data_IF_709520096567
#
_entry.id   IF_709520096567
#
_cell.length_a   1.000
_cell.length_b   1.000
_cell.length_c   1.000
_cell.angle_alpha   90.00
_cell.angle_beta   90.00
_cell.angle_gamma   90.00
#
_symmetry.space_group_name_H-M   'P 1'
#
loop_
_entity.id
_entity.type
_entity.pdbx_description
1 polymer ?
#
# COMPACT_ATOMS: atom_id res chain seq x y z
N UNK A 1 16.73 19.39 -12.27
CA UNK A 1 15.74 19.65 -11.64
C UNK A 1 15.70 19.34 -10.13
N UNK A 2 14.79 20.47 -9.33
CA UNK A 2 14.90 20.14 -7.47
C UNK A 2 14.05 20.30 -7.26
N UNK A 3 13.24 19.32 -6.77
CA UNK A 3 11.84 18.36 -5.43
C UNK A 3 12.05 18.72 -4.64
N UNK A 4 10.99 19.44 -4.05
CA UNK A 4 10.25 19.53 -2.38
C UNK A 4 9.06 18.19 -2.18
N UNK A 5 10.08 17.12 -1.22
CA UNK A 5 9.25 16.06 -0.59
C UNK A 5 8.68 16.67 0.60
N UNK A 6 7.49 16.78 1.21
CA UNK A 6 6.99 17.23 2.25
C UNK A 6 6.36 15.78 2.79
N UNK A 7 7.07 15.50 3.91
CA UNK A 7 6.50 13.88 4.51
C UNK A 7 6.17 14.06 5.89
N UNK A 8 5.42 13.12 6.38
CA UNK A 8 5.33 12.86 7.81
C UNK A 8 6.00 11.80 8.51
N UNK A 9 6.39 10.75 8.13
CA UNK A 9 7.03 10.16 8.09
C UNK A 9 8.61 9.73 6.48
N UNK A 10 9.56 9.38 7.19
CA UNK A 10 10.17 8.61 6.17
C UNK A 10 11.49 7.86 7.03
N UNK A 11 12.30 7.05 6.04
CA UNK A 11 12.78 6.15 6.74
C UNK A 11 13.97 6.76 7.82
N UNK A 12 14.29 6.46 9.09
CA UNK A 12 13.56 4.70 9.27
C UNK A 12 12.65 3.88 9.54
N UNK A 13 11.55 4.78 9.63
CA UNK A 13 10.28 4.68 9.89
C UNK A 13 9.65 3.38 8.88
N UNK A 14 8.86 2.36 9.05
CA UNK A 14 8.63 1.12 8.84
C UNK A 14 6.95 1.60 8.23
N UNK A 15 6.16 2.31 7.16
CA UNK A 15 4.91 2.77 7.34
C UNK A 15 4.76 1.81 5.47
N UNK A 16 3.83 1.33 5.46
CA UNK A 16 3.26 0.72 3.87
C UNK A 16 4.06 1.37 2.60
N UNK A 17 4.30 2.67 2.85
CA UNK A 17 4.79 3.22 1.65
C UNK A 17 6.38 3.65 1.70
N UNK A 18 7.20 3.42 2.88
CA UNK A 18 8.10 3.79 2.77
C UNK A 18 9.36 3.25 1.74
N UNK A 19 8.93 1.52 1.26
CA UNK A 19 9.83 0.99 0.15
C UNK A 19 9.49 1.55 -1.22
N UNK A 20 8.51 1.70 -1.53
CA UNK A 20 7.86 2.93 -2.87
C UNK A 20 8.42 4.47 -2.93
N UNK A 21 8.66 5.38 -1.62
CA UNK A 21 9.22 6.54 -1.96
C UNK A 21 10.84 6.05 -1.95
N UNK A 22 11.54 4.99 -1.50
CA UNK A 22 12.59 4.49 -1.68
C UNK A 22 12.94 4.13 -2.79
N UNK A 23 12.54 3.46 -3.45
CA UNK A 23 12.36 3.06 -4.81
C UNK A 23 12.46 4.13 -6.10
N UNK A 24 11.80 5.21 -5.17
CA UNK A 24 10.92 6.35 -6.28
C UNK A 24 12.32 7.20 -6.27
N UNK A 25 13.39 7.64 -5.40
CA UNK A 25 14.25 8.30 -4.71
C UNK A 25 15.03 7.78 -5.44
N UNK A 26 15.51 6.85 -5.66
CA UNK A 26 16.68 5.86 -6.36
C UNK A 26 16.43 6.00 -8.16
N UNK A 27 15.24 5.75 -8.36
CA UNK A 27 14.83 6.19 -10.05
C UNK A 27 15.03 8.04 -10.18
N UNK A 28 14.38 8.95 -9.46
CA UNK A 28 14.74 10.04 -9.17
C UNK A 28 16.29 10.77 -9.58
N UNK A 29 16.93 9.53 -8.69
CA UNK A 29 18.30 10.25 -8.86
C UNK A 29 19.29 9.83 -9.96
N UNK A 30 18.86 8.75 -10.33
CA UNK A 30 18.84 8.15 -11.55
C UNK A 30 18.76 9.49 -12.67
N UNK A 31 18.09 9.64 -13.04
CA UNK A 31 17.95 10.55 -13.66
C UNK A 31 17.84 12.12 -13.34
N UNK A 32 19.44 12.05 -12.60
CA UNK A 32 20.01 13.59 -12.20
C UNK A 32 19.17 14.49 -11.48
N UNK A 33 17.76 14.10 -11.22
CA UNK A 33 17.14 14.97 -10.14
C UNK A 33 17.56 15.26 -8.34
N UNK A 34 17.99 16.06 -8.00
CA UNK A 34 18.09 16.44 -6.81
C UNK A 34 16.67 16.71 -5.79
N UNK A 35 16.43 16.46 -4.98
CA UNK A 35 15.34 15.92 -3.78
C UNK A 35 15.96 16.45 -2.61
N UNK A 36 15.12 17.25 -2.14
CA UNK A 36 15.08 18.11 -0.66
C UNK A 36 13.66 17.59 0.40
N UNK A 37 14.06 16.51 1.35
CA UNK A 37 12.92 15.92 2.19
C UNK A 37 12.93 16.95 3.17
N UNK A 38 12.08 17.17 3.73
CA UNK A 38 11.61 17.87 5.26
C UNK A 38 10.54 16.58 5.26
N UNK A 39 11.06 16.38 7.40
CA UNK A 39 10.10 15.26 7.89
C UNK A 39 10.42 15.32 9.56
N UNK A 40 9.84 15.43 10.36
CA UNK A 40 10.05 14.98 11.59
C UNK A 40 10.94 14.02 11.43
N UNK A 41 11.72 13.94 12.93
CA UNK A 41 12.28 12.63 13.79
C UNK A 41 11.84 11.43 13.49
N UNK A 42 12.08 9.96 13.82
CA UNK A 42 11.73 9.07 13.59
C UNK A 42 10.32 9.04 14.73
N UNK A 43 9.33 8.51 14.46
CA UNK A 43 8.25 8.55 16.21
C UNK A 43 7.57 7.05 15.82
N UNK A 44 7.48 6.33 14.56
CA UNK A 44 6.85 5.47 14.34
C UNK A 44 7.24 4.09 14.45
N UNK A 45 7.16 3.09 14.56
CA UNK A 45 7.38 1.88 14.31
C UNK A 45 9.07 1.89 14.79
N UNK A 46 9.29 2.08 15.04
CA UNK A 46 10.78 2.34 15.28
C UNK A 46 11.25 2.11 17.06
N UNK A 47 12.24 1.65 17.37
CA UNK A 47 12.73 1.48 18.57
C UNK A 47 13.45 2.25 19.40
N UNK A 48 13.29 2.67 20.43
CA UNK A 48 13.90 3.47 21.53
C UNK A 48 15.21 3.89 20.81
N UNK A 49 16.11 3.37 20.44
CA UNK A 49 17.50 2.99 20.68
C UNK A 49 17.47 3.78 19.15
N UNK A 50 16.57 3.67 17.74
CA UNK A 50 16.88 4.58 16.39
C UNK A 50 15.62 5.84 16.86
N UNK A 51 15.17 5.90 18.16
CA UNK A 51 14.73 7.42 17.95
C UNK A 51 16.19 8.45 19.12
N UNK A 52 16.37 7.99 20.27
CA UNK A 52 17.81 8.66 20.35
C UNK A 52 19.17 8.58 19.24
N UNK A 53 18.97 8.17 18.57
CA UNK A 53 20.01 8.21 17.53
C UNK A 53 19.88 9.15 16.66
N UNK A 54 18.30 9.22 16.15
CA UNK A 54 18.34 10.27 15.60
C UNK A 54 17.45 11.55 16.25
N UNK A 55 17.57 12.08 17.47
CA UNK A 55 17.07 12.98 18.05
C UNK A 55 18.49 14.25 17.92
N UNK A 56 19.10 14.34 17.46
CA UNK A 56 20.57 14.88 17.57
C UNK A 56 20.21 15.46 15.90
N UNK A 57 19.77 14.52 14.48
CA UNK A 57 20.23 14.48 13.32
C UNK A 57 19.21 15.56 12.69
N UNK A 58 19.98 17.10 12.46
CA UNK A 58 18.87 17.88 11.83
C UNK A 58 19.10 17.85 10.11
N UNK A 59 19.72 17.61 9.95
CA UNK A 59 20.05 17.27 7.99
C UNK A 59 20.80 15.64 7.97
N UNK A 60 20.89 15.33 7.07
CA UNK A 60 21.27 13.58 6.50
C UNK A 60 21.61 13.97 4.83
N UNK A 61 22.47 13.49 4.32
CA UNK A 61 23.15 13.53 2.57
C UNK A 61 22.38 11.69 2.51
N UNK A 62 22.08 11.57 1.45
CA UNK A 62 21.61 10.06 0.78
C UNK A 62 21.93 10.34 -0.34
N UNK A 63 22.41 9.09 -1.43
CA UNK A 63 22.60 8.92 -2.77
C UNK A 63 23.56 10.38 -2.85
N UNK A 64 25.22 9.85 -2.78
CA UNK A 64 25.74 10.84 -2.73
C UNK A 64 25.35 12.64 -2.74
N UNK A 65 24.57 12.81 -2.14
CA UNK A 65 24.39 14.39 -1.41
C UNK A 65 23.30 14.67 -2.79
N UNK A 66 22.53 14.13 -3.45
CA UNK A 66 21.72 14.41 -4.35
C UNK A 66 19.93 14.10 -3.53
N UNK A 67 19.95 13.57 -2.71
CA UNK A 67 19.14 13.67 -1.58
C UNK A 67 19.40 14.31 -0.12
N UNK A 68 18.60 15.62 -0.02
CA UNK A 68 19.17 16.10 1.32
C UNK A 68 17.48 15.86 2.24
N UNK A 69 17.88 15.22 3.12
CA UNK A 69 16.58 15.31 4.24
C UNK A 69 17.28 16.59 5.38
N UNK A 70 16.13 16.74 5.62
CA UNK A 70 15.79 17.87 7.08
C UNK A 70 14.79 17.81 8.01
N UNK A 71 15.11 16.68 9.37
CA UNK A 71 14.65 16.52 9.99
C UNK A 71 14.10 17.73 11.12
N UNK A 72 13.17 17.82 11.59
CA UNK A 72 12.49 18.56 13.13
C UNK A 72 11.97 17.86 14.23
N UNK A 73 12.20 18.65 15.25
CA UNK A 73 11.43 17.64 16.08
C UNK A 73 10.04 17.57 16.14
N UNK A 74 8.97 16.31 16.50
CA UNK A 74 7.91 16.26 16.48
C UNK A 74 7.49 15.50 17.86
N UNK A 75 6.57 15.86 18.72
CA UNK A 75 5.78 15.06 19.55
C UNK A 75 5.67 13.49 19.19
N UNK A 76 5.85 12.60 20.29
CA UNK A 76 5.56 11.22 20.17
C UNK A 76 4.39 10.67 19.80
N UNK A 77 4.16 9.96 18.57
CA UNK A 77 2.98 9.71 17.92
C UNK A 77 2.07 8.81 19.08
N UNK A 78 1.46 9.02 19.85
CA UNK A 78 0.21 8.62 20.40
C UNK A 78 -1.16 7.94 20.10
N UNK A 79 -1.52 7.01 21.15
CA UNK A 79 -2.78 6.64 20.43
C UNK A 79 -4.12 7.28 20.26
N UNK A 80 -3.82 8.57 21.06
CA UNK A 80 -4.68 9.61 22.12
C UNK A 80 -5.18 10.42 20.47
N UNK A 81 -6.38 10.46 19.85
CA UNK A 81 -6.88 11.40 18.58
C UNK A 81 -6.57 12.83 18.99
N UNK A 82 -6.77 12.93 19.97
CA UNK A 82 -6.13 14.93 20.19
C UNK A 82 -4.28 15.27 20.19
N UNK A 83 -3.63 14.24 21.36
CA UNK A 83 -2.53 14.37 20.79
C UNK A 83 -2.11 13.82 19.00
N UNK A 84 -2.43 13.05 18.68
CA UNK A 84 -2.10 12.94 17.25
C UNK A 84 -2.36 13.86 16.25
N UNK A 85 -3.27 14.65 16.38
CA UNK A 85 -3.79 15.67 15.65
C UNK A 85 -3.28 16.91 16.34
N UNK A 86 -3.11 17.18 17.05
CA UNK A 86 -1.27 18.64 18.00
C UNK A 86 -0.23 17.69 17.31
N UNK A 87 -0.19 16.50 17.21
CA UNK A 87 1.38 16.22 16.36
C UNK A 87 1.09 16.80 15.02
N UNK A 88 0.35 16.28 14.16
CA UNK A 88 -0.35 16.84 12.97
C UNK A 88 0.06 18.20 12.72
N UNK A 89 -0.55 19.00 13.37
CA UNK A 89 -0.47 20.91 13.50
C UNK A 89 1.00 21.32 13.83
N UNK A 90 1.13 20.72 14.46
CA UNK A 90 3.24 20.77 14.64
C UNK A 90 3.93 20.51 13.70
N UNK A 91 4.05 19.38 12.90
CA UNK A 91 4.37 18.78 11.83
C UNK A 91 4.17 19.65 10.73
N UNK A 92 2.77 19.78 10.48
CA UNK A 92 2.78 21.19 9.43
C UNK A 92 2.97 22.65 9.40
N UNK A 93 3.13 23.24 10.92
CA UNK A 93 3.59 24.52 10.91
C UNK A 93 4.95 24.70 10.46
N UNK A 94 5.94 23.24 10.83
CA UNK A 94 7.47 23.45 11.23
C UNK A 94 7.63 22.83 9.50
N UNK A 95 6.81 22.32 8.79
CA UNK A 95 7.34 21.74 7.18
C UNK A 95 7.10 22.70 6.58
N UNK A 96 6.13 23.70 7.21
CA UNK A 96 5.51 25.18 6.18
C UNK A 96 6.99 25.66 6.61
N UNK A 97 7.26 26.27 7.83
CA UNK A 97 8.48 27.47 8.29
C UNK A 97 10.00 26.71 7.52
N UNK A 98 10.32 25.23 7.49
CA UNK A 98 11.36 25.10 6.62
C UNK A 98 11.33 25.00 5.03
N UNK A 99 10.02 24.42 4.58
CA UNK A 99 10.03 24.51 3.32
C UNK A 99 10.08 25.81 2.46
N UNK A 100 9.41 26.29 2.95
CA UNK A 100 9.28 27.83 2.68
C UNK A 100 10.32 28.58 2.34
N UNK A 101 11.66 28.17 3.38
CA UNK A 101 12.89 29.10 3.33
C UNK A 101 13.56 28.09 2.73
N UNK A 102 13.40 27.46 1.76
CA UNK A 102 14.40 26.24 1.23
C UNK A 102 14.33 27.46 -0.44
N UNK A 103 15.80 27.57 -0.66
CA UNK A 103 16.01 27.36 -2.36
C UNK A 103 15.67 27.20 -3.64
N UNK A 104 15.32 27.51 -4.64
CA UNK A 104 15.67 27.18 -5.94
C UNK A 104 14.86 25.35 -6.16
N UNK A 105 13.68 25.41 -5.90
CA UNK A 105 12.08 24.50 -5.98
C UNK A 105 11.70 24.71 -7.68
N UNK A 106 11.68 23.54 -7.91
CA UNK A 106 10.88 23.35 -9.15
C UNK A 106 9.83 22.95 -8.96
N UNK A 107 9.39 21.84 -8.49
CA UNK A 107 8.39 21.17 -8.15
C UNK A 107 8.13 20.75 -6.48
N UNK A 108 7.04 20.42 -6.14
CA UNK A 108 6.59 20.49 -4.39
C UNK A 108 6.03 18.91 -4.63
N UNK A 109 6.00 18.17 -3.88
CA UNK A 109 5.36 17.08 -3.88
C UNK A 109 5.08 16.33 -2.31
N UNK A 110 3.95 15.74 -1.98
CA UNK A 110 3.63 15.26 -0.78
C UNK A 110 2.99 13.50 -1.20
N UNK A 111 2.76 12.71 -0.30
CA UNK A 111 1.39 11.80 -0.04
C UNK A 111 0.59 12.34 0.68
N UNK A 112 -0.53 11.53 0.68
CA UNK A 112 -1.95 12.02 1.56
C UNK A 112 -1.82 11.83 3.01
N UNK A 113 -0.63 10.65 3.72
CA UNK A 113 -1.00 10.54 4.82
C UNK A 113 0.12 11.58 5.64
N UNK A 114 -0.42 12.65 6.84
CA UNK A 114 -1.81 12.29 7.16
C UNK A 114 -2.90 13.63 6.32
N UNK A 115 -3.86 13.20 6.42
CA UNK A 115 -5.12 14.08 4.98
C UNK A 115 -4.43 15.60 5.33
N UNK A 116 -4.02 16.24 6.10
CA UNK A 116 -3.64 17.79 6.15
C UNK A 116 -2.18 18.18 4.98
N UNK A 117 -1.85 16.99 4.92
CA UNK A 117 -0.27 17.01 4.14
C UNK A 117 -0.64 17.46 3.04
N UNK A 118 -1.71 17.12 2.13
CA UNK A 118 -1.58 18.00 0.55
C UNK A 118 -2.15 19.32 0.61
N UNK A 119 -2.80 19.74 2.01
CA UNK A 119 -3.46 21.48 2.24
C UNK A 119 -1.87 22.03 2.41
N UNK A 120 -1.44 21.51 3.55
CA UNK A 120 0.44 22.00 4.06
C UNK A 120 0.82 22.45 1.99
N UNK A 121 1.31 21.66 1.61
CA UNK A 121 2.19 21.21 0.08
C UNK A 121 1.58 22.55 -0.34
N UNK A 122 0.65 22.20 -0.67
CA UNK A 122 -0.66 22.99 -1.60
C UNK A 122 0.28 25.12 -1.31
N UNK A 123 -0.11 24.89 0.04
CA UNK A 123 0.05 26.12 0.68
C UNK A 123 1.73 26.64 0.67
N UNK A 124 3.10 25.35 0.74
CA UNK A 124 4.10 25.93 0.72
C UNK A 124 4.46 26.23 -1.08
N UNK A 125 3.98 25.61 -1.85
CA UNK A 125 4.05 25.95 -3.64
C UNK A 125 3.69 27.26 -3.99
N UNK A 126 2.09 27.67 -3.27
CA UNK A 126 2.16 29.06 -3.49
C UNK A 126 2.89 30.05 -3.04
N UNK A 127 3.49 29.62 -1.54
CA UNK A 127 4.33 30.51 -0.81
C UNK A 127 5.75 30.44 -2.11
N UNK A 128 6.42 29.13 -1.92
CA UNK A 128 7.04 29.85 -3.16
C UNK A 128 7.05 30.03 -4.53
N UNK A 129 6.08 30.14 -4.93
CA UNK A 129 5.62 30.68 -6.32
C UNK A 129 6.01 32.08 -5.95
N UNK A 130 5.17 32.75 -5.26
CA UNK A 130 5.21 34.14 -5.04
C UNK A 130 6.72 34.63 -4.63
N UNK A 131 7.85 33.84 -3.66
CA UNK A 131 9.07 33.81 -3.97
C UNK A 131 9.31 34.13 -4.97
N UNK A 132 9.47 32.70 -5.38
CA UNK A 132 10.30 33.06 -6.96
C UNK A 132 9.64 33.81 -8.37
N UNK A 133 8.76 34.44 -8.30
CA UNK A 133 7.94 35.06 -9.17
C UNK A 133 7.82 34.53 -10.41
N UNK A 134 7.35 32.79 -9.89
CA UNK A 134 7.34 32.11 -10.99
C UNK A 134 6.49 30.81 -10.45
N UNK A 135 5.46 30.17 -11.27
CA UNK A 135 4.75 28.86 -10.64
C UNK A 135 5.68 27.62 -10.68
N UNK A 136 5.65 27.44 -9.04
CA UNK A 136 6.57 26.07 -8.47
C UNK A 136 4.84 25.26 -8.19
N UNK A 137 4.66 24.41 -9.49
CA UNK A 137 3.50 23.38 -9.39
C UNK A 137 3.86 22.04 -8.11
N UNK A 138 2.42 22.00 -7.85
CA UNK A 138 2.10 20.97 -6.38
C UNK A 138 1.41 19.62 -7.11
N UNK A 139 2.13 18.78 -6.91
CA UNK A 139 1.98 17.35 -7.01
C UNK A 139 1.56 16.28 -5.88
N UNK A 140 0.86 16.30 -5.75
CA UNK A 140 -0.35 15.28 -4.71
C UNK A 140 -0.70 14.03 -5.14
N UNK A 141 0.19 12.66 -4.30
CA UNK A 141 0.05 11.97 -4.10
C UNK A 141 -1.00 10.75 -3.41
N UNK A 142 -2.20 11.12 -3.85
CA UNK A 142 -3.18 10.18 -3.32
C UNK A 142 -2.96 8.74 -3.26
N UNK A 143 -2.50 8.29 -2.07
CA UNK A 143 -2.96 6.85 -1.28
C UNK A 143 -3.78 6.54 -0.30
N UNK A 144 -4.57 7.39 -0.36
CA UNK A 144 -5.58 7.19 0.60
C UNK A 144 -6.72 8.25 0.43
N UNK A 145 -8.60 7.84 0.33
CA UNK A 145 -8.76 9.13 0.20
C UNK A 145 -9.66 9.30 1.71
N UNK A 146 -9.28 10.23 1.87
CA UNK A 146 -9.78 10.84 3.12
C UNK A 146 -10.72 12.50 2.53
N UNK A 147 -12.04 12.19 3.54
CA UNK A 147 -12.46 11.54 4.54
C UNK A 147 -13.08 9.71 4.47
N UNK A 148 -13.43 9.46 3.05
CA UNK A 148 -13.93 8.66 3.16
C UNK A 148 -12.90 7.14 3.71
N UNK A 149 -12.24 7.28 3.66
CA UNK A 149 -11.57 6.42 4.50
C UNK A 149 -11.95 6.30 6.68
N UNK A 150 -12.30 7.42 6.68
CA UNK A 150 -13.23 7.60 7.91
C UNK A 150 -14.29 7.14 8.09
N UNK A 151 -15.11 6.96 7.35
CA UNK A 151 -16.54 6.33 7.06
C UNK A 151 -16.32 4.88 7.19
N UNK A 152 -15.42 4.52 6.08
CA UNK A 152 -15.25 2.53 5.99
C UNK A 152 -14.58 2.33 7.26
N UNK A 153 -13.57 2.75 8.24
CA UNK A 153 -13.30 2.40 9.01
C UNK A 153 -14.22 2.37 10.86
N UNK A 154 -15.32 3.11 10.53
CA UNK A 154 -16.04 3.62 11.27
C UNK A 154 -15.59 4.85 12.04
N UNK A 155 -14.80 5.68 11.89
CA UNK A 155 -14.55 6.28 12.59
C UNK A 155 -15.02 7.62 12.59
N UNK A 156 -16.17 7.84 11.23
CA UNK A 156 -16.48 8.81 11.36
C UNK A 156 -17.93 8.69 10.56
N UNK A 157 -19.25 9.09 10.56
CA UNK A 157 -20.29 8.87 9.75
C UNK A 157 -20.34 10.24 8.96
N UNK A 158 -20.45 9.78 7.18
CA UNK A 158 -21.06 10.65 6.43
C UNK A 158 -21.80 11.83 6.88
N UNK A 159 -21.31 13.24 6.34
CA UNK A 159 -21.96 14.29 6.60
C UNK A 159 -21.65 14.57 8.20
N UNK A 160 -21.06 13.85 8.98
CA UNK A 160 -20.92 14.10 10.03
C UNK A 160 -20.02 15.75 10.32
N UNK A 161 -19.83 16.61 11.61
CA UNK A 161 -18.38 17.40 11.48
C UNK A 161 -17.26 17.53 10.83
N UNK A 162 -16.66 15.96 11.97
CA UNK A 162 -15.64 15.69 11.03
C UNK A 162 -15.50 15.46 9.65
N UNK A 163 -16.12 14.80 8.91
CA UNK A 163 -16.36 14.34 7.55
C UNK A 163 -16.34 15.69 7.12
N UNK A 164 -17.20 16.71 7.18
CA UNK A 164 -17.45 17.59 6.71
C UNK A 164 -16.13 18.76 6.73
N UNK A 165 -15.20 18.65 7.69
CA UNK A 165 -13.85 19.41 7.62
C UNK A 165 -12.75 18.70 6.98
N UNK A 166 -12.67 17.42 7.23
CA UNK A 166 -12.19 16.34 6.02
C UNK A 166 -12.35 16.74 4.73
N UNK A 167 -13.51 16.87 3.95
CA UNK A 167 -14.34 17.35 2.80
C UNK A 167 -13.37 18.90 2.07
N UNK A 168 -13.72 19.55 3.08
CA UNK A 168 -13.00 20.96 2.69
C UNK A 168 -11.24 21.06 2.71
N UNK A 169 -10.94 20.09 3.54
CA UNK A 169 -9.03 20.11 3.57
C UNK A 169 -8.79 19.23 2.27
N UNK A 170 -9.62 18.34 1.62
CA UNK A 170 -9.51 17.68 0.39
C UNK A 170 -10.10 18.43 -0.82
N UNK A 171 -11.08 18.98 -0.74
CA UNK A 171 -11.51 20.13 -2.20
C UNK A 171 -10.42 21.30 -1.60
N UNK A 172 -9.87 21.30 -0.72
CA UNK A 172 -8.85 22.32 -0.84
C UNK A 172 -7.53 21.89 -1.55
N UNK A 173 -7.19 21.08 -1.01
CA UNK A 173 -6.03 19.78 -1.66
C UNK A 173 -5.87 19.67 -3.32
N UNK A 174 -6.96 19.08 -3.43
CA UNK A 174 -7.54 19.20 -4.85
C UNK A 174 -7.83 20.18 -6.29
N UNK A 175 -8.52 21.36 -5.27
CA UNK A 175 -8.00 22.67 -6.51
C UNK A 175 -6.94 23.01 -6.37
N UNK A 176 -6.23 22.78 -5.36
CA UNK A 176 -4.90 23.60 -5.51
C UNK A 176 -3.39 22.70 -6.06
N UNK A 177 -4.25 21.51 -6.70
CA UNK A 177 -2.86 20.32 -6.69
C UNK A 177 -2.72 20.75 -8.43
N UNK A 178 -1.64 20.58 -9.10
CA UNK A 178 -1.72 21.05 -10.23
C UNK A 178 -1.93 19.65 -10.99
N UNK A 179 -1.18 18.26 -10.59
CA UNK A 179 -1.33 17.13 -11.11
C UNK A 179 -1.81 16.10 -9.46
N UNK A 180 -2.55 14.91 -9.47
CA UNK A 180 -2.76 14.20 -8.88
C UNK A 180 -2.80 12.71 -8.97
N UNK A 181 -2.09 12.40 -8.68
CA UNK A 181 -1.43 10.64 -8.69
C UNK A 181 -2.25 10.10 -8.11
N UNK A 182 -2.80 8.91 -8.27
CA UNK A 182 -3.87 8.03 -8.14
C UNK A 182 -3.25 6.12 -8.24
N UNK A 183 -3.99 5.54 -7.03
CA UNK A 183 -3.43 4.61 -7.14
C UNK A 183 -4.13 3.50 -7.74
N UNK A 184 -5.28 3.41 -8.70
CA UNK A 184 -6.38 2.84 -9.24
C UNK A 184 -7.16 3.66 -9.67
N UNK A 185 -7.72 3.09 -10.93
CA UNK A 185 -8.88 3.37 -11.81
C UNK A 185 -10.34 3.86 -11.09
N UNK A 186 -10.39 2.85 -10.06
CA UNK A 186 -11.43 3.26 -9.05
C UNK A 186 -11.57 4.78 -8.03
N UNK A 187 -10.29 4.44 -7.83
CA UNK A 187 -9.74 5.98 -6.89
C UNK A 187 -9.82 7.26 -8.01
N UNK A 188 -9.39 7.25 -9.03
CA UNK A 188 -9.58 8.13 -10.60
C UNK A 188 -10.99 8.50 -10.55
N UNK A 189 -12.47 7.64 -10.63
CA UNK A 189 -13.43 7.77 -10.59
C UNK A 189 -14.14 8.40 -9.20
N UNK A 190 -13.24 8.07 -8.27
CA UNK A 190 -14.21 8.58 -6.65
C UNK A 190 -13.57 9.75 -6.49
N UNK A 191 -12.49 10.53 -7.08
CA UNK A 191 -12.04 11.78 -7.21
C UNK A 191 -12.66 12.72 -8.44
N UNK A 192 -12.86 12.17 -9.55
CA UNK A 192 -13.67 12.80 -10.58
C UNK A 192 -15.39 13.16 -10.26
N UNK A 193 -16.04 12.14 -9.16
CA UNK A 193 -17.27 12.32 -8.89
C UNK A 193 -17.38 13.81 -7.55
N UNK A 194 -15.39 13.53 -7.22
CA UNK A 194 -15.80 15.40 -6.38
C UNK A 194 -15.91 16.07 -6.98
N UNK A 195 -15.61 16.35 -8.58
CA UNK A 195 -15.79 17.48 -9.35
C UNK A 195 -13.81 18.05 -9.77
N UNK A 196 -12.93 16.59 -9.35
CA UNK A 196 -11.85 17.08 -9.77
C UNK A 196 -11.69 16.85 -11.45
N UNK A 197 -11.38 17.57 -12.28
CA UNK A 197 -10.92 17.44 -13.60
C UNK A 197 -10.07 15.88 -14.09
N UNK A 198 -10.41 15.50 -14.79
CA UNK A 198 -9.96 14.11 -15.43
C UNK A 198 -8.24 14.56 -15.91
N UNK A 199 -8.12 15.86 -16.66
CA UNK A 199 -6.42 15.85 -17.10
C UNK A 199 -5.66 16.23 -15.41
N UNK A 200 -6.00 16.54 -14.56
CA UNK A 200 -5.29 16.63 -13.52
C UNK A 200 -4.83 15.50 -12.64
N UNK A 201 -5.82 14.05 -12.82
CA UNK A 201 -5.47 12.97 -12.60
C UNK A 201 -4.74 12.37 -13.13
N UNK A 202 -3.39 10.91 -13.05
CA UNK A 202 -2.50 10.20 -13.05
C UNK A 202 -3.26 9.36 -12.31
N UNK A 203 -3.18 7.84 -13.03
CA UNK A 203 -3.15 7.02 -12.57
C UNK A 203 -2.13 6.22 -12.61
N UNK A 204 -1.16 6.20 -10.94
CA UNK A 204 -0.18 5.51 -11.05
C UNK A 204 0.22 4.45 -10.00
N UNK A 205 -0.32 2.89 -10.45
CA UNK A 205 -0.31 1.51 -9.34
C UNK A 205 1.02 1.66 -8.05
N UNK A 206 0.60 1.58 -7.39
CA UNK A 206 1.35 1.00 -6.71
C UNK A 206 2.55 -0.09 -6.86
N UNK A 207 4.06 -0.15 -6.95
CA UNK A 207 4.57 -1.29 -7.21
C UNK A 207 5.01 -2.00 -6.83
N UNK A 208 6.08 -3.15 -7.39
CA UNK A 208 6.45 -4.03 -6.95
C UNK A 208 7.61 -4.16 -8.17
N UNK A 209 8.86 -4.53 -7.01
CA UNK A 209 10.30 -5.02 -7.80
C UNK A 209 10.06 -6.42 -7.90
N UNK A 210 10.25 -6.53 -9.43
CA UNK A 210 10.10 -8.10 -9.71
C UNK A 210 11.85 -8.43 -10.36
N UNK A 211 12.57 -7.86 -9.15
CA UNK A 211 13.78 -8.47 -9.47
C UNK A 211 13.75 -9.42 -8.01
N UNK A 212 13.03 -8.40 -7.07
CA UNK A 212 13.69 -8.98 -5.65
C UNK A 212 12.01 -10.16 -5.39
N UNK A 213 11.36 -10.12 -6.01
CA UNK A 213 10.02 -10.93 -5.91
C UNK A 213 9.95 -11.81 -7.04
N UNK A 214 9.62 -12.99 -7.12
CA UNK A 214 9.79 -14.15 -8.41
C UNK A 214 9.16 -14.99 -7.77
N UNK A 215 9.13 -16.14 -8.89
CA UNK A 215 8.59 -17.29 -8.59
C UNK A 215 9.91 -18.63 -8.18
N UNK A 216 9.15 -18.79 -6.59
CA UNK A 216 10.27 -19.78 -6.75
C UNK A 216 9.93 -21.39 -6.91
N UNK A 217 10.20 -22.18 -7.49
CA UNK A 217 10.14 -23.67 -7.95
C UNK A 217 9.25 -24.38 -6.74
N UNK A 218 8.81 -25.24 -6.91
CA UNK A 218 8.29 -25.80 -5.61
C UNK A 218 9.08 -26.75 -4.49
N UNK A 219 10.02 -27.41 -5.30
CA UNK A 219 10.77 -27.88 -4.49
C UNK A 219 12.16 -27.44 -4.29
N UNK A 220 12.21 -25.95 -4.50
CA UNK A 220 13.81 -25.06 -4.20
C UNK A 220 12.90 -24.37 -3.01
N UNK A 221 11.51 -24.61 -2.63
CA UNK A 221 10.91 -23.24 -1.91
C UNK A 221 11.12 -24.29 -0.24
N UNK A 222 12.04 -23.37 0.53
CA UNK A 222 12.47 -23.85 1.62
C UNK A 222 11.41 -23.51 3.02
N UNK A 223 10.07 -23.30 2.39
CA UNK A 223 9.06 -23.06 3.58
C UNK A 223 8.06 -24.52 3.36
N UNK A 224 8.46 -25.58 2.72
CA UNK A 224 7.51 -27.10 2.63
C UNK A 224 8.66 -27.75 3.74
N UNK A 225 9.80 -27.17 3.85
CA UNK A 225 10.86 -28.79 4.65
C UNK A 225 10.87 -27.62 6.35
N UNK A 226 11.13 -26.26 6.20
CA UNK A 226 10.97 -25.68 7.53
C UNK A 226 9.78 -25.91 8.62
N UNK A 227 8.21 -26.14 7.87
CA UNK A 227 6.99 -26.25 8.15
C UNK A 227 6.51 -27.54 8.35
N UNK A 228 7.32 -28.54 7.55
CA UNK A 228 6.76 -30.11 7.41
C UNK A 228 5.58 -30.03 6.73
N UNK A 229 5.94 -28.92 5.59
CA UNK A 229 4.94 -29.15 4.47
C UNK A 229 4.41 -30.18 3.38
N UNK A 230 3.63 -30.71 3.38
CA UNK A 230 3.79 -32.00 2.12
C UNK A 230 3.75 -31.15 1.14
N UNK A 231 4.75 -31.83 0.23
CA UNK A 231 4.93 -31.19 -1.35
C UNK A 231 3.49 -31.73 -2.26
N UNK A 232 2.68 -32.68 -1.93
CA UNK A 232 2.06 -33.63 -2.49
C UNK A 232 0.67 -32.75 -2.70
N UNK A 233 0.59 -32.06 -1.52
CA UNK A 233 -1.07 -31.68 -1.26
C UNK A 233 -1.46 -30.40 -2.16
N UNK A 234 -2.20 -29.90 -2.43
CA UNK A 234 -2.80 -28.25 -2.92
C UNK A 234 -2.61 -27.34 -1.72
N UNK A 235 -1.83 -26.70 -1.90
CA UNK A 235 -1.89 -25.43 -0.65
C UNK A 235 -2.32 -24.19 -1.35
N UNK A 236 -2.93 -23.58 -0.05
CA UNK A 236 -4.45 -22.83 0.04
C UNK A 236 -3.48 -21.75 1.07
N UNK A 237 -2.71 -20.73 0.12
CA UNK A 237 -2.05 -19.56 1.17
C UNK A 237 -2.54 -18.33 1.37
N UNK A 238 -2.48 -17.70 2.29
CA UNK A 238 -3.18 -16.28 2.87
C UNK A 238 -1.54 -15.33 4.09
N UNK A 239 -1.51 -14.64 3.62
CA UNK A 239 -0.18 -13.95 3.99
C UNK A 239 -0.98 -12.28 4.91
N UNK A 240 -1.11 -11.94 5.62
CA UNK A 240 -1.62 -11.10 6.15
C UNK A 240 -1.94 -11.07 7.02
N UNK A 241 -2.46 -9.37 8.06
CA UNK A 241 -3.06 -9.25 8.68
C UNK A 241 -4.27 -9.49 9.37
N UNK A 242 -4.87 -10.57 10.48
CA UNK A 242 -5.79 -10.25 10.97
C UNK A 242 -6.73 -9.01 11.75
N UNK A 243 -6.88 -8.39 11.07
CA UNK A 243 -7.43 -7.07 11.33
C UNK A 243 -8.92 -6.83 11.45
N UNK A 244 -9.20 -5.86 11.87
CA UNK A 244 -10.81 -5.88 11.66
C UNK A 244 -11.53 -5.69 10.31
N UNK A 245 -10.56 -4.82 9.37
CA UNK A 245 -11.25 -4.46 7.70
C UNK A 245 -10.40 -6.03 7.22
N UNK A 246 -10.06 -6.83 7.74
CA UNK A 246 -9.13 -8.12 6.44
C UNK A 246 -10.74 -8.96 6.66
N UNK A 247 -10.98 -9.04 7.21
CA UNK A 247 -12.56 -10.28 7.33
C UNK A 247 -11.57 -11.88 7.79
N UNK A 248 -10.61 -12.47 7.80
CA UNK A 248 -9.92 -13.27 7.76
C UNK A 248 -10.38 -14.60 8.40
N UNK A 249 -11.54 -14.44 8.88
CA UNK A 249 -12.00 -15.24 9.59
C UNK A 249 -12.51 -15.99 8.89
N UNK A 250 -13.11 -15.46 7.79
CA UNK A 250 -13.73 -16.15 6.40
C UNK A 250 -13.07 -17.64 5.97
N UNK A 251 -11.80 -17.32 6.20
CA UNK A 251 -10.65 -18.51 5.99
C UNK A 251 -11.18 -19.89 6.23
N UNK A 252 -11.14 -19.60 8.20
CA UNK A 252 -11.19 -20.54 9.17
C UNK A 252 -12.47 -21.32 8.20
N UNK A 253 -13.57 -20.89 8.36
CA UNK A 253 -14.89 -21.47 7.63
C UNK A 253 -15.13 -22.06 6.59
N UNK A 254 -14.16 -21.93 6.20
CA UNK A 254 -14.11 -22.42 4.06
C UNK A 254 -13.26 -23.56 4.60
N UNK A 255 -12.01 -23.57 5.05
CA UNK A 255 -11.18 -24.43 5.42
C UNK A 255 -12.18 -25.68 6.30
N UNK A 256 -12.88 -25.11 7.41
CA UNK A 256 -13.98 -26.03 8.05
C UNK A 256 -14.86 -26.63 7.12
N UNK A 257 -15.77 -26.21 5.98
CA UNK A 257 -16.10 -26.85 4.70
C UNK A 257 -15.76 -27.90 3.79
N UNK A 258 -13.91 -27.56 3.87
CA UNK A 258 -14.15 -28.34 2.85
C UNK A 258 -12.73 -29.81 3.43
N UNK A 259 -12.89 -29.69 4.81
CA UNK A 259 -12.22 -30.47 5.80
C UNK A 259 -12.26 -31.97 5.61
N UNK A 260 -13.10 -32.57 4.47
CA UNK A 260 -13.46 -33.93 3.87
C UNK A 260 -12.42 -33.97 2.88
N UNK A 261 -11.95 -32.87 2.14
CA UNK A 261 -11.13 -33.02 0.97
C UNK A 261 -9.56 -32.85 1.62
N UNK A 262 -9.19 -34.20 2.12
CA UNK A 262 -7.96 -34.35 2.34
C UNK A 262 -6.57 -33.89 2.08
N UNK A 263 -6.78 -33.39 0.83
CA UNK A 263 -5.22 -33.14 0.03
C UNK A 263 -5.40 -31.46 -0.30
N UNK A 264 -6.38 -30.56 0.29
CA UNK A 264 -6.35 -29.18 0.67
C UNK A 264 -5.25 -28.79 1.62
N UNK A 265 -4.72 -28.20 1.70
CA UNK A 265 -4.02 -27.45 3.10
C UNK A 265 -4.01 -26.14 2.98
N UNK A 266 -4.51 -25.58 4.17
CA UNK A 266 -4.22 -23.93 4.62
C UNK A 266 -3.19 -23.44 5.13
N UNK A 267 -2.39 -22.73 4.07
CA UNK A 267 -1.12 -22.61 5.09
C UNK A 267 -1.20 -20.93 5.42
N UNK A 268 -1.21 -20.38 6.56
CA UNK A 268 -1.49 -19.08 6.62
C UNK A 268 -0.17 -18.38 7.68
N UNK A 269 0.26 -17.22 7.20
CA UNK A 269 0.95 -16.56 7.61
C UNK A 269 0.39 -14.90 7.93
N UNK A 270 0.07 -14.56 9.52
CA UNK A 270 -0.51 -13.87 9.86
C UNK A 270 -0.06 -13.16 11.46
N UNK A 271 -0.68 -12.16 11.18
CA UNK A 271 -0.38 -11.20 12.61
C UNK A 271 -1.75 -10.07 13.08
N UNK A 272 -1.56 -9.40 13.85
CA UNK A 272 -2.59 -8.74 14.31
C UNK A 272 -3.37 -9.48 15.15
N UNK A 273 -4.74 -8.29 15.93
CA UNK A 273 -5.22 -8.19 17.09
C UNK A 273 -6.23 -9.08 16.77
N UNK A 274 -6.64 -10.11 15.80
CA UNK A 274 -7.30 -11.91 15.98
C UNK A 274 -6.57 -12.33 15.41
N UNK A 275 -5.21 -12.40 15.11
CA UNK A 275 -4.97 -13.66 15.34
C UNK A 275 -4.44 -14.95 15.71
N UNK A 276 -4.64 -14.21 17.26
CA UNK A 276 -4.58 -15.58 18.31
C UNK A 276 -5.55 -15.96 18.48
N UNK A 277 -6.73 -15.88 18.25
CA UNK A 277 -8.12 -16.53 18.23
C UNK A 277 -8.30 -16.90 17.12
N UNK A 278 -7.14 -16.80 15.98
CA UNK A 278 -7.78 -17.70 14.71
C UNK A 278 -6.77 -18.98 14.94
N UNK A 279 -5.34 -18.47 15.58
CA UNK A 279 -4.65 -19.78 15.86
C UNK A 279 -4.93 -20.50 16.90
N UNK A 280 -6.10 -20.13 17.77
CA UNK A 280 -6.94 -21.25 18.91
C UNK A 280 -7.57 -21.85 18.17
N UNK A 281 -8.29 -21.31 17.11
CA UNK A 281 -9.66 -22.08 16.45
C UNK A 281 -9.25 -23.20 15.27
N UNK A 282 -7.72 -22.66 14.81
CA UNK A 282 -7.30 -23.61 13.74
C UNK A 282 -6.64 -24.92 14.56
N UNK A 283 -6.15 -24.67 16.22
CA UNK A 283 -5.95 -26.37 16.84
C UNK A 283 -6.52 -27.27 17.00
N UNK A 284 -8.15 -26.64 16.23
CA UNK A 284 -9.60 -28.21 15.91
C UNK A 284 -8.74 -28.63 14.76
N UNK A 285 -8.07 -27.53 13.90
CA UNK A 285 -8.13 -27.90 12.36
C UNK A 285 -6.96 -28.76 11.93
N UNK A 286 -7.50 -30.27 11.15
CA UNK A 286 -6.51 -30.89 10.69
C UNK A 286 -5.58 -30.25 9.51
N UNK A 287 -6.57 -29.45 8.88
CA UNK A 287 -6.09 -29.00 7.22
C UNK A 287 -6.22 -27.33 7.43
N UNK A 288 -5.49 -26.69 8.84
CA UNK A 288 -4.78 -25.63 8.53
C UNK A 288 -4.13 -25.24 9.56
N UNK A 289 -2.74 -25.24 8.98
CA UNK A 289 -1.47 -24.50 9.49
C UNK A 289 -1.03 -22.89 9.72
N UNK A 290 -1.20 -22.49 10.84
CA UNK A 290 -1.31 -21.28 11.35
C UNK A 290 0.16 -20.57 11.86
N UNK A 291 1.17 -19.72 11.43
CA UNK A 291 2.39 -19.40 11.66
C UNK A 291 2.35 -17.82 11.39
N UNK A 292 3.45 -17.22 12.32
CA UNK A 292 3.55 -15.67 12.30
C UNK A 292 3.73 -15.26 11.25
N UNK A 293 3.59 -13.71 10.71
CA UNK A 293 4.20 -13.73 10.04
C UNK A 293 6.04 -13.16 9.42
N UNK A 294 6.23 -13.73 8.26
CA UNK A 294 7.27 -14.05 8.16
C UNK A 294 8.38 -12.58 7.55
N UNK A 295 9.33 -12.27 7.37
CA UNK A 295 10.20 -11.35 6.84
C UNK A 295 9.81 -11.06 5.68
N UNK A 296 9.52 -10.05 5.33
CA UNK A 296 9.20 -9.45 3.97
C UNK A 296 10.28 -9.85 2.52
N UNK A 297 11.61 -9.93 2.91
CA UNK A 297 12.64 -10.81 1.88
C UNK A 297 12.06 -11.99 1.57
N UNK A 298 11.21 -12.80 2.25
CA UNK A 298 10.77 -14.15 2.09
C UNK A 298 9.58 -14.50 1.40
N UNK A 299 8.49 -12.94 0.94
CA UNK A 299 7.23 -12.89 0.26
C UNK A 299 7.32 -13.90 -1.51
N UNK A 300 8.79 -14.22 -1.97
CA UNK A 300 8.58 -14.90 -2.74
C UNK A 300 8.27 -15.75 -2.28
N UNK A 301 8.99 -17.11 -1.34
CA UNK A 301 9.11 -18.37 -0.81
C UNK A 301 7.26 -18.14 -0.42
N UNK A 302 6.98 -17.27 0.24
CA UNK A 302 5.29 -17.75 0.93
C UNK A 302 4.28 -17.57 -0.35
N UNK A 303 4.56 -16.81 -1.24
CA UNK A 303 3.07 -16.76 -2.31
C UNK A 303 3.69 -17.72 -3.43
N UNK A 304 4.61 -18.02 -3.37
CA UNK A 304 5.00 -19.14 -4.51
C UNK A 304 5.15 -20.75 -3.38
N UNK A 305 4.66 -20.71 -2.73
CA UNK A 305 4.26 -22.15 -2.05
C UNK A 305 2.68 -22.66 -2.41
N UNK A 306 1.92 -21.68 -2.41
CA UNK A 306 0.60 -21.73 -2.65
C UNK A 306 0.13 -21.92 -4.09
N UNK A 307 -0.73 -22.70 -4.15
CA UNK A 307 -1.13 -23.29 -5.53
C UNK A 307 -2.30 -22.58 -5.63
N UNK A 308 -3.04 -21.45 -4.86
CA UNK A 308 -3.77 -20.43 -5.04
C UNK A 308 -3.47 -19.65 -4.04
N UNK A 309 -3.12 -18.45 -3.66
CA UNK A 309 -3.40 -17.00 -2.83
C UNK A 309 -4.88 -16.54 -2.61
N UNK A 310 -5.17 -16.06 -1.04
CA UNK A 310 -6.57 -15.56 -0.91
C UNK A 310 -6.65 -14.66 -0.87
N UNK A 311 -6.77 -13.80 -1.00
CA UNK A 311 -7.32 -12.22 -0.71
C UNK A 311 -8.76 -11.98 -0.06
N UNK A 312 -8.64 -11.19 1.65
CA UNK A 312 -10.10 -11.20 2.10
C UNK A 312 -10.05 -9.87 2.58
N UNK A 313 -11.59 -9.05 2.64
CA UNK A 313 -11.84 -8.20 2.81
C UNK A 313 -13.21 -8.51 3.92
N UNK A 314 -13.82 -7.41 4.44
CA UNK A 314 -14.94 -7.47 5.40
C UNK A 314 -16.06 -6.43 4.11
N UNK A 315 -17.47 -7.04 3.89
CA UNK A 315 -18.11 -6.19 3.41
C UNK A 315 -18.00 -4.63 3.05
N UNK A 316 -17.99 -4.20 2.12
CA UNK A 316 -18.44 -2.77 2.07
C UNK A 316 -16.63 -2.10 2.65
N UNK A 317 -15.54 -2.75 2.69
CA UNK A 317 -14.43 -2.06 2.39
C UNK A 317 -13.38 -2.38 1.84
N UNK A 318 -13.46 -2.79 0.73
CA UNK A 318 -12.70 -3.19 -0.52
C UNK A 318 -13.11 -1.91 -1.26
N UNK A 319 -13.19 -1.33 -1.59
CA UNK A 319 -13.50 0.18 -2.40
C UNK A 319 -12.51 1.16 -1.51
N UNK A 320 -11.47 0.92 -0.84
CA UNK A 320 -10.86 1.77 0.14
C UNK A 320 -9.34 1.80 -0.35
N UNK A 321 -9.34 0.95 -1.10
CA UNK A 321 -7.80 1.09 -1.31
C UNK A 321 -7.42 -0.71 -2.45
N UNK A 322 -6.85 -1.10 -2.78
CA UNK A 322 -6.33 -1.85 -3.59
C UNK A 322 -5.56 -2.22 -2.83
N UNK A 323 -4.85 -4.00 -2.48
CA UNK A 323 -4.55 -4.54 -1.75
C UNK A 323 -3.32 -4.36 -1.80
N UNK A 324 -1.83 -3.72 -1.48
CA UNK A 324 -0.69 -4.25 -1.71
C UNK A 324 -0.16 -5.73 -2.29
N UNK A 325 -0.75 -6.62 -1.40
CA UNK A 325 -0.24 -8.18 -1.57
C UNK A 325 -0.27 -8.66 -3.00
N UNK A 326 -1.71 -8.11 -3.89
CA UNK A 326 -1.87 -8.49 -4.92
C UNK A 326 -0.92 -8.31 -6.12
N UNK A 327 0.15 -7.61 -6.08
CA UNK A 327 1.23 -7.55 -6.63
C UNK A 327 2.32 -8.53 -6.44
N UNK A 328 2.52 -8.58 -5.22
CA UNK A 328 3.26 -9.60 -4.73
C UNK A 328 3.02 -11.41 -5.31
N UNK A 329 1.81 -11.67 -5.01
CA UNK A 329 1.39 -12.67 -5.52
C UNK A 329 0.90 -12.96 -6.88
N UNK A 330 0.95 -11.98 -7.97
CA UNK A 330 0.90 -12.18 -9.06
C UNK A 330 2.22 -11.67 -9.65
N UNK A 331 3.80 -11.67 -8.98
CA UNK A 331 4.63 -11.51 -9.48
C UNK A 331 5.21 -13.03 -9.12
N UNK A 332 4.49 -13.55 -7.86
CA UNK A 332 4.87 -14.93 -8.02
C UNK A 332 4.16 -16.04 -8.87
N UNK A 333 3.27 -15.49 -10.07
CA UNK A 333 2.63 -16.36 -10.76
C UNK A 333 1.31 -17.24 -10.05
N UNK A 334 0.87 -16.87 -8.93
CA UNK A 334 0.27 -17.13 -7.95
C UNK A 334 -1.37 -17.21 -8.08
N UNK A 335 -2.14 -17.74 -8.44
CA UNK A 335 -3.77 -17.82 -9.02
C UNK A 335 -4.63 -17.31 -7.38
N UNK A 336 -5.02 -16.18 -7.85
CA UNK A 336 -5.98 -15.56 -6.41
C UNK A 336 -7.10 -16.10 -6.37
N UNK A 337 -7.75 -16.45 -5.46
CA UNK A 337 -9.04 -16.43 -4.68
C UNK A 337 -9.11 -15.32 -4.27
N UNK A 338 -10.27 -14.14 -4.03
CA UNK A 338 -10.43 -12.98 -3.54
C UNK A 338 -12.21 -13.37 -2.44
N UNK A 339 -12.04 -13.13 -1.84
CA UNK A 339 -13.37 -12.83 -0.96
C UNK A 339 -13.68 -11.35 -0.95
N UNK A 340 -13.56 -10.78 -1.71
CA UNK A 340 -13.72 -9.08 -1.68
C UNK A 340 -14.97 -8.46 -2.62
N UNK A 341 -14.78 -7.32 -2.41
CA UNK A 341 -16.41 -6.54 -2.85
C UNK A 341 -15.91 -6.40 -4.72
N UNK A 342 -17.34 -7.05 -5.25
CA UNK A 342 -17.05 -7.65 -6.57
C UNK A 342 -16.81 -6.56 -7.70
N UNK A 343 -17.22 -5.25 -7.12
CA UNK A 343 -16.86 -3.82 -8.04
C UNK A 343 -15.94 -3.10 -7.23
N UNK A 344 -14.69 -3.82 -7.26
CA UNK A 344 -13.56 -2.71 -6.68
C UNK A 344 -12.29 -3.29 -7.62
N UNK A 345 -11.60 -1.92 -7.54
CA UNK A 345 -10.67 -2.24 -8.71
C UNK A 345 -9.65 -4.04 -8.43
N UNK A 346 -10.02 -4.29 -7.23
CA UNK A 346 -9.08 -5.86 -6.70
C UNK A 346 -9.97 -6.64 -8.02
N UNK A 347 -11.16 -6.77 -8.09
CA UNK A 347 -12.11 -7.77 -8.66
C UNK A 347 -11.72 -7.49 -10.24
N UNK A 348 -11.76 -5.91 -10.64
CA UNK A 348 -11.27 -5.76 -12.37
C UNK A 348 -9.87 -6.20 -12.09
N UNK A 349 -8.75 -6.10 -11.37
CA UNK A 349 -7.30 -6.62 -11.60
C UNK A 349 -7.55 -8.13 -12.01
N UNK A 350 -8.09 -9.08 -11.00
CA UNK A 350 -8.48 -10.14 -11.08
C UNK A 350 -9.02 -10.84 -12.06
N UNK A 351 -10.18 -10.06 -12.78
CA UNK A 351 -10.77 -10.19 -14.10
C UNK A 351 -9.62 -10.33 -14.82
N UNK A 352 -9.34 -8.93 -15.38
CA UNK A 352 -8.78 -8.46 -16.91
C UNK A 352 -7.40 -9.18 -16.72
N UNK A 353 -6.49 -9.51 -15.64
CA UNK A 353 -5.20 -10.36 -15.64
C UNK A 353 -5.97 -11.92 -15.48
N UNK A 354 -6.92 -12.18 -15.74
CA UNK A 354 -7.15 -13.85 -15.59
C UNK A 354 -6.73 -14.00 -14.58
N UNK A 355 -6.76 -13.83 -13.36
CA UNK A 355 -5.52 -14.08 -12.15
C UNK A 355 -6.41 -15.15 -11.36
N UNK A 356 -7.69 -15.12 -11.75
CA UNK A 356 -8.65 -15.63 -10.84
C UNK A 356 -9.73 -15.72 -10.53
N UNK A 357 -10.26 -15.96 -9.61
CA UNK A 357 -12.05 -15.44 -9.02
C UNK A 357 -12.07 -14.22 -7.66
N UNK A 358 -13.08 -13.74 -7.68
CA UNK A 358 -13.62 -12.44 -7.04
C UNK A 358 -14.89 -13.50 -6.65
N UNK A 359 -15.01 -13.44 -5.28
CA UNK A 359 -16.44 -13.67 -4.61
C UNK A 359 -16.79 -12.77 -3.66
N UNK A 360 -18.05 -12.27 -3.18
CA UNK A 360 -18.44 -11.50 -2.71
C UNK A 360 -17.74 -11.69 -0.90
N UNK A 361 -17.63 -10.87 -0.62
CA UNK A 361 -17.05 -10.82 1.04
C UNK A 361 -18.05 -11.57 1.85
N UNK A 362 -17.60 -11.97 3.02
CA UNK A 362 -18.27 -13.12 3.67
C UNK A 362 -19.43 -14.09 3.12
N UNK A 363 -19.25 -14.75 1.49
CA UNK A 363 -19.80 -15.67 1.44
C UNK A 363 -18.90 -17.14 1.30
N UNK A 364 -18.86 -17.26 2.58
CA UNK A 364 -18.22 -18.61 2.80
C UNK A 364 -18.55 -19.82 1.97
N UNK A 365 -19.43 -19.99 1.45
CA UNK A 365 -19.91 -21.05 0.70
C UNK A 365 -19.41 -20.77 -0.71
N UNK A 366 -19.43 -19.80 -1.10
CA UNK A 366 -18.95 -19.50 -2.66
C UNK A 366 -17.53 -19.22 -2.40
N UNK A 367 -16.54 -18.60 -1.52
CA UNK A 367 -14.79 -19.05 -1.15
C UNK A 367 -14.66 -20.72 -1.43
N UNK A 368 -15.32 -21.40 -0.41
CA UNK A 368 -14.95 -22.94 -0.57
C UNK A 368 -15.47 -23.55 -1.70
N UNK A 369 -16.55 -23.01 -2.97
CA UNK A 369 -16.59 -23.82 -3.99
C UNK A 369 -15.50 -23.15 -4.54
N UNK A 370 -15.42 -22.03 -4.83
CA UNK A 370 -14.29 -21.50 -5.61
C UNK A 370 -12.69 -22.21 -5.67
N UNK A 371 -11.99 -22.24 -3.87
CA UNK A 371 -11.40 -23.47 -3.61
C UNK A 371 -11.40 -24.73 -4.28
N UNK A 372 -12.40 -25.26 -4.11
CA UNK A 372 -12.61 -26.32 -4.63
C UNK A 372 -12.81 -26.69 -6.11
N UNK A 373 -13.27 -25.44 -6.93
CA UNK A 373 -13.21 -25.69 -8.25
C UNK A 373 -11.50 -25.42 -8.74
N UNK A 374 -11.02 -25.24 -8.06
CA UNK A 374 -9.83 -24.56 -8.44
C UNK A 374 -8.65 -25.93 -7.96
N UNK A 375 -8.99 -26.53 -6.87
CA UNK A 375 -8.55 -27.81 -6.64
C UNK A 375 -8.70 -28.98 -7.74
N UNK A 376 -10.28 -29.39 -8.09
CA UNK A 376 -10.82 -30.05 -9.17
C UNK A 376 -9.13 -29.68 -10.53
N UNK A 377 -9.49 -28.19 -11.09
CA UNK A 377 -8.27 -28.54 -12.14
C UNK A 377 -7.02 -28.52 -11.87
N UNK A 378 -6.61 -28.37 -10.57
CA UNK A 378 -5.08 -28.89 -10.17
C UNK A 378 -5.13 -30.12 -9.99
N UNK A 379 -5.94 -30.83 -9.77
CA UNK A 379 -5.91 -32.82 -9.12
C UNK A 379 -6.14 -32.86 -11.10
N UNK A 380 -6.58 -32.54 -11.84
CA UNK A 380 -6.41 -33.01 -13.46
C UNK A 380 -5.52 -32.56 -14.73
N UNK A 381 -4.53 -31.82 -13.46
CA UNK A 381 -3.05 -31.60 -14.35
C UNK A 381 -3.50 -29.78 -15.04
N UNK A 382 -4.92 -29.38 -14.75
CA UNK A 382 -4.57 -27.80 -15.92
C UNK A 382 -4.01 -26.99 -14.40
N UNK A 383 -2.92 -27.41 -14.99
CA UNK A 383 -1.58 -26.56 -14.62
C UNK A 383 -1.43 -24.95 -15.41
N UNK A 384 -2.16 -24.52 -15.36
CA UNK A 384 -2.52 -23.33 -16.47
C UNK A 384 -1.63 -22.61 -15.79
N UNK A 385 -0.65 -22.59 -17.12
CA UNK A 385 0.28 -21.38 -17.53
C UNK A 385 -0.19 -20.14 -17.43
N UNK A 386 -0.50 -19.86 -16.18
CA UNK A 386 -0.84 -18.40 -15.97
C UNK A 386 -0.11 -17.05 -16.28
N UNK A 387 0.33 -16.62 -17.04
CA UNK A 387 1.43 -15.61 -16.77
C UNK A 387 1.03 -14.48 -16.24
N UNK A 388 0.97 -14.08 -14.94
CA UNK A 388 0.26 -13.01 -14.16
C UNK A 388 1.91 -11.94 -14.06
N UNK A 389 2.81 -12.64 -14.27
CA UNK A 389 4.16 -11.60 -13.99
C UNK A 389 3.81 -10.58 -14.82
N UNK A 390 3.65 -10.95 -16.41
CA UNK A 390 3.59 -10.15 -17.39
C UNK A 390 2.55 -9.22 -17.22
N UNK A 391 1.30 -9.55 -16.62
CA UNK A 391 0.62 -8.17 -16.26
C UNK A 391 1.23 -7.58 -15.04
N UNK A 392 1.73 -7.96 -13.86
CA UNK A 392 2.23 -7.29 -13.41
C UNK A 392 3.74 -6.09 -14.09
N UNK A 393 4.17 -7.05 -14.93
CA UNK A 393 5.38 -5.99 -15.72
C UNK A 393 4.37 -4.82 -16.29
N UNK A 394 3.71 -4.81 -17.24
CA UNK A 394 3.04 -3.84 -17.74
C UNK A 394 1.94 -2.80 -16.83
N UNK A 395 1.74 -2.93 -15.95
CA UNK A 395 0.91 -1.89 -14.86
C UNK A 395 1.76 -1.71 -13.31
N UNK A 396 2.43 -2.69 -13.12
CA UNK A 396 2.63 -2.63 -11.63
C UNK A 396 4.09 -2.83 -11.17
N UNK A 397 5.12 -2.99 -12.08
CA UNK A 397 6.75 -3.19 -11.84
C UNK A 397 7.35 -1.64 -11.61
N UNK A 398 8.26 -1.51 -10.78
CA UNK A 398 9.16 -1.02 -10.40
C UNK A 398 9.81 0.20 -11.57
N UNK A 399 10.37 -0.36 -12.73
CA UNK A 399 10.90 0.54 -13.45
C UNK A 399 9.80 1.02 -14.12
N UNK A 400 8.49 1.03 -14.19
CA UNK A 400 7.65 1.41 -15.82
C UNK A 400 7.06 2.41 -14.15
N UNK A 401 6.51 2.37 -12.90
CA UNK A 401 5.74 3.02 -12.10
C UNK A 401 6.81 4.32 -11.69
N UNK A 402 7.92 4.04 -11.44
CA UNK A 402 8.90 4.86 -11.16
C UNK A 402 9.34 5.99 -12.25
N UNK A 403 9.27 4.96 -13.66
CA UNK A 403 9.71 6.17 -15.37
C UNK A 403 8.32 7.12 -15.30
N UNK A 404 6.75 6.43 -14.87
CA UNK A 404 5.81 7.24 -15.12
C UNK A 404 5.98 8.39 -14.19
N UNK A 405 6.48 8.60 -13.32
CA UNK A 405 6.68 9.54 -12.03
C UNK A 405 7.57 10.53 -12.45
N UNK A 406 8.80 10.09 -13.14
CA UNK A 406 9.61 10.95 -13.83
C UNK A 406 9.29 11.35 -14.65
N UNK A 407 8.72 11.04 -15.12
CA UNK A 407 7.83 12.06 -16.73
C UNK A 407 7.06 12.97 -16.68
N UNK A 408 6.18 12.83 -15.16
CA UNK A 408 5.49 13.84 -14.69
C UNK A 408 5.85 14.89 -14.51
N UNK A 409 7.15 14.30 -13.03
CA UNK A 409 7.37 15.36 -12.60
C UNK A 409 8.09 16.73 -13.48
N UNK A 410 8.93 16.13 -14.63
CA UNK A 410 9.77 16.46 -16.21
C UNK A 410 8.54 17.35 -16.50
N UNK A 411 7.28 17.04 -16.98
CA UNK A 411 6.29 17.33 -18.10
C UNK A 411 5.34 18.50 -17.07
N UNK A 412 5.28 18.37 -15.55
CA UNK A 412 4.87 19.00 -14.71
C UNK A 412 5.67 20.48 -14.34
N UNK A 413 6.80 20.52 -14.68
CA UNK A 413 8.24 21.62 -14.35
C UNK A 413 7.69 22.39 -14.92
N UNK A 414 7.60 21.87 -16.89
CA UNK A 414 7.71 22.94 -17.52
C UNK A 414 6.35 23.68 -18.36
N UNK A 415 5.40 23.04 -17.37
CA UNK A 415 3.91 24.08 -17.37
C UNK A 415 3.69 25.31 -16.55
#
# INVERSE_FOLDING_TARGET
MNLLFLNAYFEPETIAYTHLEKDLLEGLVKENKRVQIICPVPTRGVSEQIRKEYKGRKEEKLHSGRVKVRRFWAPHESGNSVARAFRYFWCNLQSYWIGTKIGSIDVVFSNSTPPTQGMLSALVAKKLSKKYKRKVPFIYNLQDIFPDSLVSTGLAKKGSVLWKIGRKIEDYTYQNADKIIVISEGFKSNIMAKGVPEEKIEVISNWIDLDSVHPVGREENKLLSEFSIAPTKFLVVYAGNFGASQGADIILKAAEKLRDQRDIQFIIFGGGAYFEDAKRTAETMDNVFIHELLPADRVSEVYSLGDVALITCKPGTGNAGMPSKTWSIMACNTPIIASFDTDSDLADVIRDAGAGKCVEPGDVGALARAIGERYQSWKFGDKAKINLRDYVKEYASKEKCVKRYNDLFANTSDS
#
